data_IF_068206045846
#
_entry.id   IF_068206045846
#
_cell.length_a   1.000
_cell.length_b   1.000
_cell.length_c   1.000
_cell.angle_alpha   90.00
_cell.angle_beta   90.00
_cell.angle_gamma   90.00
#
_symmetry.space_group_name_H-M   'P 1'
#
loop_
_entity.id
_entity.type
_entity.pdbx_description
1 polymer ?
#
# COMPACT_ATOMS: atom_id res chain seq x y z
N UNK A 1 17.37 -23.50 63.69
CA UNK A 1 16.21 -23.57 63.11
C UNK A 1 16.55 -22.85 61.35
N UNK A 2 17.13 -23.67 60.61
CA UNK A 2 16.81 -23.52 59.45
C UNK A 2 15.35 -24.21 58.54
N UNK A 3 14.60 -23.04 58.28
CA UNK A 3 13.44 -23.46 57.92
C UNK A 3 13.64 -23.85 56.26
N UNK A 4 13.59 -25.08 55.47
CA UNK A 4 13.65 -25.55 54.05
C UNK A 4 12.03 -25.37 53.68
N UNK A 5 12.11 -24.06 52.60
CA UNK A 5 11.26 -24.31 51.72
C UNK A 5 11.05 -25.44 50.85
N UNK A 6 10.21 -26.17 51.00
CA UNK A 6 9.38 -26.91 50.25
C UNK A 6 9.27 -25.95 48.61
N UNK A 7 9.41 -26.58 47.97
CA UNK A 7 8.81 -26.27 46.68
C UNK A 7 7.57 -26.59 46.24
N UNK A 8 6.79 -25.74 45.84
CA UNK A 8 5.19 -26.18 45.69
C UNK A 8 4.84 -27.14 44.80
N UNK A 9 4.32 -28.65 45.32
CA UNK A 9 3.77 -29.13 44.34
C UNK A 9 2.61 -29.13 43.75
N UNK A 10 3.09 -29.26 42.26
CA UNK A 10 2.06 -28.94 40.99
C UNK A 10 1.23 -30.31 40.82
N UNK A 11 0.14 -30.32 41.61
CA UNK A 11 -0.61 -31.98 41.38
C UNK A 11 -1.29 -31.29 40.24
N UNK A 12 -1.56 -31.89 39.34
CA UNK A 12 -2.28 -32.54 38.08
C UNK A 12 -3.25 -33.50 38.50
N UNK A 13 -4.77 -33.18 38.14
CA UNK A 13 -5.97 -34.20 37.99
C UNK A 13 -5.60 -35.08 37.39
N UNK A 14 -5.96 -36.57 37.83
CA UNK A 14 -6.35 -37.76 36.77
C UNK A 14 -6.90 -37.11 36.10
N UNK A 15 -6.61 -37.27 34.03
CA UNK A 15 -7.46 -36.61 32.97
C UNK A 15 -7.28 -35.25 32.43
N UNK A 16 -5.86 -34.66 33.29
CA UNK A 16 -6.23 -33.43 33.34
C UNK A 16 -5.30 -33.44 32.49
N UNK A 17 -5.19 -32.81 30.79
CA UNK A 17 -3.92 -32.41 30.19
C UNK A 17 -3.46 -30.70 29.84
N UNK A 18 -4.04 -29.92 31.45
CA UNK A 18 -4.05 -28.78 30.80
C UNK A 18 -2.54 -28.27 30.35
N UNK A 19 -1.36 -28.53 31.09
CA UNK A 19 0.13 -28.70 31.51
C UNK A 19 0.55 -28.92 30.27
N UNK A 20 0.15 -30.30 29.72
CA UNK A 20 0.73 -30.35 28.53
C UNK A 20 0.00 -29.45 27.26
N UNK A 21 -1.05 -29.39 27.25
CA UNK A 21 -1.58 -28.73 26.18
C UNK A 21 -0.94 -27.17 26.45
N UNK A 22 -0.71 -26.75 27.69
CA UNK A 22 -0.20 -25.13 28.26
C UNK A 22 1.43 -25.54 27.45
N UNK A 23 2.04 -26.33 27.24
CA UNK A 23 3.24 -26.25 27.17
C UNK A 23 3.41 -26.44 25.57
N UNK A 24 2.88 -27.19 24.81
CA UNK A 24 2.35 -26.92 23.51
C UNK A 24 2.02 -26.02 22.75
N UNK A 25 1.20 -24.76 23.13
CA UNK A 25 0.79 -23.75 23.29
C UNK A 25 1.76 -22.89 23.15
N UNK A 26 2.78 -23.11 24.55
CA UNK A 26 4.02 -22.15 24.89
C UNK A 26 5.18 -22.64 23.44
N UNK A 27 5.08 -23.34 23.45
CA UNK A 27 6.22 -24.33 22.27
C UNK A 27 5.59 -23.53 20.46
N UNK A 28 4.55 -23.62 20.40
CA UNK A 28 4.30 -22.84 18.98
C UNK A 28 4.36 -21.45 19.32
N UNK A 29 3.85 -20.30 20.50
CA UNK A 29 4.09 -19.51 20.18
C UNK A 29 5.25 -18.66 20.33
N UNK A 30 6.04 -19.39 21.38
CA UNK A 30 7.58 -19.19 20.75
C UNK A 30 8.24 -19.52 19.20
N UNK A 31 7.85 -20.59 19.09
CA UNK A 31 8.52 -20.78 17.18
C UNK A 31 7.58 -19.84 16.29
N UNK A 32 6.54 -19.55 16.58
CA UNK A 32 5.83 -18.30 15.81
C UNK A 32 6.50 -16.93 15.77
N UNK A 33 6.79 -16.58 17.12
CA UNK A 33 7.67 -15.54 17.03
C UNK A 33 8.87 -15.01 16.66
N UNK A 34 9.62 -16.66 16.76
CA UNK A 34 11.15 -16.76 15.87
C UNK A 34 11.01 -16.21 14.60
N UNK A 35 10.41 -17.07 13.78
CA UNK A 35 9.49 -16.99 12.52
C UNK A 35 9.33 -15.30 12.66
N UNK A 36 8.52 -14.57 12.88
CA UNK A 36 8.18 -13.17 13.05
C UNK A 36 9.51 -12.25 13.25
N UNK A 37 10.32 -12.48 14.31
CA UNK A 37 11.79 -12.45 14.27
C UNK A 37 12.22 -12.39 12.80
N UNK A 38 12.36 -13.44 12.42
CA UNK A 38 13.25 -13.66 11.23
C UNK A 38 12.89 -12.79 10.33
N UNK A 39 11.55 -12.66 10.11
CA UNK A 39 10.69 -11.89 8.81
C UNK A 39 11.15 -10.34 9.00
N UNK A 40 10.74 -9.89 10.00
CA UNK A 40 10.99 -8.74 10.03
C UNK A 40 12.59 -8.18 9.92
N UNK A 41 13.44 -9.11 10.25
CA UNK A 41 15.18 -8.76 10.21
C UNK A 41 15.02 -8.52 8.49
N UNK A 42 14.87 -9.77 7.79
CA UNK A 42 14.69 -9.88 5.98
C UNK A 42 14.25 -8.51 5.57
N UNK A 43 12.91 -8.45 6.17
CA UNK A 43 12.28 -7.26 5.51
C UNK A 43 13.13 -6.39 5.65
N UNK A 44 14.03 -5.89 7.00
CA UNK A 44 14.81 -4.57 7.19
C UNK A 44 16.23 -4.35 6.51
N UNK A 45 16.73 -6.12 6.32
CA UNK A 45 17.54 -5.74 5.40
C UNK A 45 17.42 -5.75 4.05
N UNK A 46 16.28 -6.16 3.53
CA UNK A 46 15.66 -5.10 2.23
C UNK A 46 15.33 -3.95 1.92
N UNK A 47 14.53 -3.54 3.07
CA UNK A 47 14.55 -2.09 3.40
C UNK A 47 15.44 -1.18 3.38
N UNK A 48 16.46 -1.26 4.02
CA UNK A 48 18.09 -1.21 4.11
C UNK A 48 19.09 -1.29 2.88
N UNK A 49 18.39 -1.99 2.28
CA UNK A 49 19.00 -2.19 0.29
C UNK A 49 18.10 -1.05 -0.44
N UNK A 50 17.02 -1.01 0.00
CA UNK A 50 16.52 0.06 -1.23
C UNK A 50 16.94 1.69 -0.74
N UNK A 51 17.59 1.88 0.58
CA UNK A 51 18.17 3.02 0.64
C UNK A 51 19.73 3.64 -0.28
N UNK A 52 19.40 4.46 -0.93
CA UNK A 52 20.90 4.58 -1.43
C UNK A 52 22.01 4.86 -0.53
N UNK A 53 22.92 4.07 -0.85
CA UNK A 53 24.24 4.37 -0.18
C UNK A 53 25.11 5.64 -0.28
N UNK A 54 25.01 6.78 0.59
CA UNK A 54 25.87 8.04 0.03
C UNK A 54 26.95 7.42 -0.46
N UNK A 55 27.63 8.62 -0.95
CA UNK A 55 28.76 8.45 -1.32
C UNK A 55 30.09 8.13 0.03
N UNK A 56 30.87 7.35 0.25
CA UNK A 56 31.48 6.56 1.35
C UNK A 56 32.96 7.94 2.07
N UNK A 57 31.71 8.73 2.74
CA UNK A 57 32.45 9.55 3.32
C UNK A 57 31.56 10.82 4.07
N UNK A 58 30.96 10.13 4.92
CA UNK A 58 30.81 10.67 6.70
C UNK A 58 30.73 9.62 6.85
N UNK A 59 30.85 9.06 8.18
CA UNK A 59 30.81 8.50 10.00
C UNK A 59 29.44 8.35 9.66
N UNK A 60 28.65 7.99 10.30
CA UNK A 60 27.57 8.00 11.51
C UNK A 60 28.13 8.24 12.63
N UNK A 61 28.32 9.56 12.99
CA UNK A 61 28.14 10.33 14.31
C UNK A 61 27.38 10.52 14.93
N UNK A 62 27.74 9.37 15.83
CA UNK A 62 26.48 9.85 17.19
C UNK A 62 26.49 11.10 17.39
N UNK A 63 25.67 11.44 18.16
CA UNK A 63 25.12 13.13 19.05
C UNK A 63 26.46 13.03 19.66
N UNK A 64 27.36 14.49 19.25
CA UNK A 64 27.91 15.25 20.88
C UNK A 64 28.30 16.93 19.60
N UNK A 65 27.43 17.88 20.33
CA UNK A 65 27.82 19.27 20.41
C UNK A 65 28.77 19.54 19.19
N UNK A 66 28.85 20.25 18.19
CA UNK A 66 29.80 21.48 17.61
C UNK A 66 28.70 22.70 16.96
N UNK A 67 28.96 23.65 17.69
CA UNK A 67 28.76 25.63 17.46
C UNK A 67 28.94 25.41 15.78
N UNK A 68 28.45 26.92 15.34
CA UNK A 68 28.21 27.76 14.21
C UNK A 68 29.56 27.43 13.42
N UNK A 69 29.48 27.71 12.12
CA UNK A 69 29.89 28.62 11.65
C UNK A 69 29.27 28.84 10.02
N UNK A 70 28.92 30.16 9.53
CA UNK A 70 28.69 30.63 8.09
C UNK A 70 29.35 30.91 7.32
N UNK A 71 29.50 30.70 6.04
CA UNK A 71 30.09 31.70 4.85
C UNK A 71 29.52 31.19 3.88
N UNK A 72 29.20 31.84 2.56
CA UNK A 72 29.34 31.74 1.63
C UNK A 72 28.85 31.24 -0.07
N UNK A 73 28.09 31.66 -0.49
CA UNK A 73 28.01 32.60 -1.84
C UNK A 73 28.29 31.67 -3.72
N UNK A 74 27.13 31.43 -3.71
CA UNK A 74 27.21 31.75 -5.67
C UNK A 74 27.23 30.35 -6.40
N UNK A 75 26.23 30.55 -7.02
CA UNK A 75 25.99 30.01 -9.03
C UNK A 75 27.05 28.98 -9.44
N UNK A 76 25.83 28.31 -9.71
CA UNK A 76 25.95 28.10 -11.54
C UNK A 76 25.13 26.90 -11.89
N UNK A 77 24.36 26.20 -13.27
CA UNK A 77 23.86 26.02 -14.17
C UNK A 77 22.92 24.87 -14.02
N UNK A 78 21.58 25.58 -14.70
CA UNK A 78 20.56 24.82 -15.40
C UNK A 78 21.33 23.77 -16.30
N UNK A 79 20.26 22.01 -16.09
CA UNK A 79 20.37 21.29 -16.74
C UNK A 79 21.20 19.43 -16.06
N UNK A 80 20.02 19.22 -15.77
CA UNK A 80 19.95 17.20 -14.87
C UNK A 80 18.48 17.33 -14.84
N UNK A 81 17.96 17.15 -15.27
CA UNK A 81 16.85 16.22 -14.68
C UNK A 81 16.77 14.51 -15.07
N UNK A 82 18.06 14.48 -15.53
CA UNK A 82 18.04 12.77 -15.55
C UNK A 82 19.09 12.08 -14.01
N UNK A 83 19.39 12.87 -13.38
CA UNK A 83 20.54 12.27 -12.33
C UNK A 83 19.27 11.73 -11.36
N UNK A 84 17.88 12.33 -10.68
CA UNK A 84 17.42 11.94 -10.10
C UNK A 84 16.55 10.34 -10.19
N UNK A 85 16.92 9.73 -11.02
CA UNK A 85 15.65 8.53 -11.24
C UNK A 85 17.33 7.01 -11.30
N UNK A 86 18.10 8.03 -11.68
CA UNK A 86 19.36 6.68 -11.22
C UNK A 86 20.03 6.52 -9.98
N UNK A 87 19.08 7.24 -8.83
CA UNK A 87 19.36 7.09 -7.58
C UNK A 87 18.27 6.43 -6.87
N UNK A 88 17.59 5.98 -7.50
CA UNK A 88 16.17 5.41 -6.90
C UNK A 88 16.48 4.19 -7.09
N UNK A 89 15.78 3.39 -5.82
CA UNK A 89 16.15 2.02 -5.98
C UNK A 89 15.34 1.07 -7.38
N UNK A 90 15.77 0.06 -7.82
CA UNK A 90 15.05 -0.70 -8.81
C UNK A 90 13.17 -0.99 -8.23
N UNK A 91 12.85 -1.05 -7.36
CA UNK A 91 11.56 -1.13 -6.77
C UNK A 91 10.68 0.18 -7.01
N UNK A 92 11.77 1.40 -6.45
CA UNK A 92 10.91 2.51 -6.70
C UNK A 92 10.90 2.94 -8.31
N UNK A 93 11.95 2.58 -8.62
CA UNK A 93 11.74 2.54 -10.33
C UNK A 93 10.51 2.27 -10.93
N UNK A 94 10.62 1.31 -10.93
CA UNK A 94 9.03 0.11 -10.76
C UNK A 94 8.22 0.24 -10.87
N UNK A 95 7.60 1.20 -9.69
CA UNK A 95 6.57 1.24 -8.82
C UNK A 95 6.42 2.68 -9.65
N UNK A 96 7.38 3.64 -10.16
CA UNK A 96 7.03 4.63 -10.81
C UNK A 96 6.49 4.80 -12.02
N UNK A 97 7.42 4.01 -12.78
CA UNK A 97 6.67 3.09 -13.92
C UNK A 97 5.44 2.68 -13.64
N UNK A 98 4.71 1.73 -13.27
CA UNK A 98 3.47 1.99 -12.91
C UNK A 98 2.76 2.87 -12.75
N UNK A 99 3.11 4.00 -12.42
CA UNK A 99 2.08 4.47 -12.08
C UNK A 99 1.99 5.31 -13.56
N UNK A 100 3.03 5.81 -13.85
CA UNK A 100 3.04 6.54 -15.32
C UNK A 100 2.47 5.84 -16.35
N UNK A 101 2.49 4.10 -16.30
CA UNK A 101 1.49 3.37 -17.13
C UNK A 101 0.12 3.47 -16.94
N UNK A 102 -0.25 4.02 -15.88
CA UNK A 102 -1.63 4.36 -15.79
C UNK A 102 -2.60 5.05 -16.55
N UNK A 103 -1.34 6.29 -17.50
CA UNK A 103 -1.40 7.49 -18.59
C UNK A 103 -2.95 6.54 -19.49
N UNK A 104 -3.98 7.56 -19.36
CA UNK A 104 -5.19 7.53 -20.19
C UNK A 104 -6.24 5.98 -19.62
N UNK A 105 -5.62 4.82 -18.23
CA UNK A 105 -6.40 3.95 -17.82
C UNK A 105 -7.50 4.98 -16.99
N UNK A 106 -8.63 3.84 -16.71
CA UNK A 106 -9.40 4.64 -15.80
C UNK A 106 -9.23 4.07 -14.60
N UNK A 107 -9.45 4.37 -13.42
CA UNK A 107 -8.95 4.21 -12.26
C UNK A 107 -9.93 4.86 -11.34
N UNK A 108 -10.33 4.52 -9.85
CA UNK A 108 -10.94 5.27 -8.57
C UNK A 108 -10.12 5.97 -8.26
N UNK A 109 -10.94 7.34 -8.20
CA UNK A 109 -10.16 8.26 -7.53
C UNK A 109 -10.99 8.84 -6.05
N UNK A 110 -10.20 9.24 -5.39
CA UNK A 110 -10.65 9.81 -3.80
C UNK A 110 -10.55 11.11 -3.70
N UNK A 111 -11.52 12.15 -4.28
CA UNK A 111 -11.57 13.53 -4.54
C UNK A 111 -11.13 14.48 -3.42
N UNK A 112 -12.59 13.70 -2.34
CA UNK A 112 -12.18 14.77 -1.09
C UNK A 112 -11.26 14.32 0.38
N UNK A 113 -10.88 14.91 0.79
CA UNK A 113 -9.67 14.93 1.92
C UNK A 113 -10.82 14.45 3.46
N UNK A 114 -11.59 14.82 3.44
CA UNK A 114 -12.74 14.82 4.61
C UNK A 114 -13.23 12.86 4.74
N UNK A 115 -12.29 12.56 5.53
CA UNK A 115 -12.44 11.08 6.21
C UNK A 115 -13.89 10.55 6.40
N UNK A 116 -14.87 11.48 6.65
CA UNK A 116 -16.71 11.18 7.24
C UNK A 116 -17.16 11.26 5.21
N UNK A 117 -16.47 12.00 4.65
CA UNK A 117 -17.13 11.61 2.93
C UNK A 117 -16.16 11.34 2.14
N UNK A 118 -15.75 9.90 1.92
CA UNK A 118 -14.79 9.12 1.22
C UNK A 118 -16.05 8.98 -0.01
N UNK A 119 -15.53 9.97 -1.09
CA UNK A 119 -16.36 10.14 -2.06
C UNK A 119 -15.27 9.73 -3.44
N UNK A 120 -15.54 8.60 -3.58
CA UNK A 120 -14.86 7.55 -4.58
C UNK A 120 -15.57 8.57 -6.09
N UNK A 121 -14.41 8.56 -7.23
CA UNK A 121 -15.47 8.36 -8.98
C UNK A 121 -14.40 7.44 -9.73
N UNK A 122 -15.18 6.92 -10.81
CA UNK A 122 -14.06 6.67 -11.86
C UNK A 122 -13.70 7.61 -12.83
N UNK A 123 -12.58 7.76 -12.67
CA UNK A 123 -11.99 9.17 -13.34
C UNK A 123 -10.83 8.60 -14.31
N UNK A 124 -10.74 9.79 -15.65
CA UNK A 124 -9.27 8.92 -16.42
C UNK A 124 -8.00 9.88 -16.13
N UNK A 125 -6.96 8.51 -15.92
CA UNK A 125 -5.86 9.42 -15.35
C UNK A 125 -5.15 10.17 -16.72
N UNK A 126 -4.87 11.35 -16.88
CA UNK A 126 -4.48 12.51 -17.56
C UNK A 126 -2.90 12.26 -17.73
N UNK A 127 -2.25 12.58 -16.27
CA UNK A 127 -1.02 12.54 -16.47
C UNK A 127 -0.91 11.68 -14.92
N UNK A 128 1.03 11.67 -14.92
CA UNK A 128 1.14 11.98 -13.33
C UNK A 128 2.69 12.54 -13.17
N UNK A 129 2.73 13.37 -12.36
CA UNK A 129 4.02 14.16 -11.75
C UNK A 129 4.88 13.85 -11.05
N UNK A 130 5.57 12.74 -12.07
CA UNK A 130 7.41 12.09 -11.03
C UNK A 130 7.64 12.90 -10.44
N UNK A 131 7.78 14.23 -10.17
CA UNK A 131 8.23 14.91 -9.08
C UNK A 131 7.27 15.04 -7.78
N UNK A 132 6.34 15.74 -8.21
CA UNK A 132 5.09 15.51 -7.07
C UNK A 132 4.60 14.30 -6.51
N UNK A 133 5.23 13.47 -7.35
CA UNK A 133 4.08 12.07 -7.40
C UNK A 133 2.77 12.18 -6.80
N UNK A 134 1.82 12.89 -8.28
CA UNK A 134 0.88 13.46 -8.06
C UNK A 134 0.05 12.86 -9.44
N UNK A 135 -0.86 12.05 -9.26
CA UNK A 135 -2.24 12.15 -10.62
C UNK A 135 -3.00 13.48 -10.55
N UNK A 136 -3.06 13.78 -12.12
CA UNK A 136 -3.68 14.78 -12.44
C UNK A 136 -4.72 13.69 -13.44
N UNK A 137 -6.22 13.75 -12.49
CA UNK A 137 -7.11 13.06 -13.10
C UNK A 137 -8.42 13.70 -13.77
N UNK A 138 -9.22 12.86 -14.76
CA UNK A 138 -10.48 13.75 -15.04
C UNK A 138 -11.93 13.18 -15.11
N UNK A 139 -12.58 13.40 -13.84
CA UNK A 139 -13.80 12.66 -13.85
C UNK A 139 -14.83 13.44 -15.45
N UNK A 140 -15.36 11.93 -15.85
CA UNK A 140 -16.16 11.72 -17.05
C UNK A 140 -17.41 11.41 -16.69
N UNK A 141 -18.01 12.56 -15.62
CA UNK A 141 -19.28 12.35 -15.88
C UNK A 141 -20.22 12.58 -17.30
N UNK A 142 -21.26 11.24 -17.27
CA UNK A 142 -21.76 11.74 -18.36
C UNK A 142 -23.12 12.05 -17.90
N UNK A 143 -23.21 13.20 -18.42
CA UNK A 143 -24.85 14.84 -18.41
C UNK A 143 -24.19 15.58 -17.52
N UNK A 144 -24.14 17.01 -18.51
CA UNK A 144 -25.41 17.41 -19.50
C UNK A 144 -25.26 18.02 -20.68
N UNK A 145 -25.16 18.14 -21.49
CA UNK A 145 -24.72 18.95 -22.61
C UNK A 145 -25.37 20.35 -23.02
N UNK A 146 -25.45 21.05 -21.64
CA UNK A 146 -25.41 22.15 -21.08
C UNK A 146 -24.48 23.22 -20.78
N UNK A 147 -24.00 23.87 -21.36
CA UNK A 147 -22.53 24.73 -20.79
C UNK A 147 -21.32 23.65 -20.34
N UNK A 148 -20.67 23.56 -21.27
CA UNK A 148 -19.25 23.64 -21.37
C UNK A 148 -18.31 23.25 -20.79
N UNK A 149 -18.63 22.58 -19.31
CA UNK A 149 -17.82 23.17 -18.15
C UNK A 149 -18.11 21.30 -17.26
N UNK A 150 -18.18 20.16 -17.69
CA UNK A 150 -18.80 18.79 -17.26
C UNK A 150 -17.09 17.77 -16.78
N UNK A 151 -15.93 18.72 -17.44
CA UNK A 151 -14.98 17.91 -17.25
C UNK A 151 -14.24 18.39 -16.13
N UNK A 152 -14.25 17.95 -14.96
CA UNK A 152 -13.45 18.17 -13.46
C UNK A 152 -12.25 17.71 -13.41
N UNK A 153 -11.21 18.47 -13.75
CA UNK A 153 -10.06 17.75 -12.96
C UNK A 153 -9.61 18.11 -12.03
N UNK A 154 -8.77 16.70 -11.32
CA UNK A 154 -7.97 16.89 -9.80
C UNK A 154 -6.87 16.68 -10.42
N UNK A 155 -5.84 16.87 -9.30
CA UNK A 155 -4.78 16.54 -8.49
C UNK A 155 -4.47 15.87 -7.28
N UNK A 156 -3.97 14.39 -7.23
CA UNK A 156 -4.22 13.69 -6.33
C UNK A 156 -3.06 13.02 -5.89
N UNK A 157 -2.51 12.54 -4.87
CA UNK A 157 -1.96 11.36 -4.50
C UNK A 157 -1.67 10.32 -5.02
N UNK A 158 -0.89 9.18 -4.98
CA UNK A 158 -1.00 8.33 -5.28
C UNK A 158 -1.77 7.31 -4.18
N UNK A 159 -2.04 7.88 -2.90
CA UNK A 159 -2.60 7.36 -2.12
C UNK A 159 -4.28 7.31 -2.10
N UNK A 160 -4.20 8.09 -3.14
CA UNK A 160 -5.78 8.42 -3.40
C UNK A 160 -6.36 8.13 -4.78
N UNK A 161 -5.37 6.78 -5.68
CA UNK A 161 -5.95 6.48 -6.52
C UNK A 161 -5.86 4.51 -6.42
N UNK A 162 -7.36 3.65 -6.98
CA UNK A 162 -7.44 2.74 -6.63
C UNK A 162 -6.54 2.34 -8.52
N UNK A 163 -6.20 1.79 -9.16
CA UNK A 163 -5.56 0.88 -10.30
C UNK A 163 -6.93 -0.25 -10.44
N UNK A 164 -7.65 -0.30 -11.94
CA UNK A 164 -8.59 -1.49 -12.23
C UNK A 164 -7.33 -2.47 -12.47
N UNK A 165 -8.00 -3.62 -12.66
CA UNK A 165 -7.42 -4.64 -13.19
C UNK A 165 -7.28 -4.86 -14.55
N UNK A 166 -6.08 -5.02 -15.35
CA UNK A 166 -5.95 -4.84 -16.84
C UNK A 166 -7.18 -5.96 -17.64
N UNK A 167 -7.65 -5.19 -18.64
CA UNK A 167 -8.64 -5.58 -19.33
C UNK A 167 -8.55 -7.25 -19.70
N UNK A 168 -6.75 -7.05 -20.31
CA UNK A 168 -6.44 -8.38 -20.97
C UNK A 168 -5.77 -9.58 -19.64
N UNK A 169 -6.07 -9.09 -18.89
CA UNK A 169 -5.28 -10.44 -17.84
C UNK A 169 -7.06 -10.62 -16.81
N UNK A 170 -7.62 -11.30 -17.49
CA UNK A 170 -8.78 -11.73 -16.67
C UNK A 170 -8.12 -12.92 -15.14
N UNK A 171 -7.20 -13.51 -15.20
CA UNK A 171 -6.78 -13.88 -14.38
C UNK A 171 -6.08 -13.22 -12.90
N UNK A 172 -5.75 -11.78 -13.56
CA UNK A 172 -5.67 -10.76 -12.25
C UNK A 172 -6.71 -10.02 -11.54
N UNK A 173 -7.52 -10.25 -11.66
CA UNK A 173 -9.27 -9.88 -11.50
C UNK A 173 -8.99 -10.60 -10.24
N UNK A 174 -9.21 -9.75 -8.83
CA UNK A 174 -10.00 -10.26 -7.46
C UNK A 174 -10.90 -10.79 -7.24
N UNK A 175 -11.30 -11.92 -7.15
CA UNK A 175 -12.62 -12.72 -6.87
C UNK A 175 -13.01 -11.90 -5.10
N UNK A 176 -14.03 -11.63 -4.93
CA UNK A 176 -14.36 -11.58 -3.99
C UNK A 176 -15.17 -11.54 -3.47
N UNK A 177 -14.96 -11.96 -1.71
CA UNK A 177 -16.05 -13.60 -1.34
C UNK A 177 -17.53 -12.63 -0.36
N UNK A 178 -18.33 -13.47 -0.46
CA UNK A 178 -19.54 -13.10 0.31
C UNK A 178 -19.54 -12.58 1.49
N UNK A 179 -20.07 -11.33 2.22
CA UNK A 179 -19.29 -10.42 3.16
C UNK A 179 -18.57 -9.53 3.12
N UNK A 180 -17.42 -9.32 1.83
CA UNK A 180 -16.63 -8.45 2.15
C UNK A 180 -17.02 -7.37 1.40
N UNK A 181 -16.38 -6.15 1.87
CA UNK A 181 -16.77 -4.55 1.83
C UNK A 181 -15.94 -4.25 0.79
N UNK A 182 -17.05 -3.51 -0.22
CA UNK A 182 -16.11 -3.15 -1.72
C UNK A 182 -16.64 -1.92 -1.72
N UNK A 183 -15.71 -1.05 -3.11
CA UNK A 183 -16.20 0.03 -3.33
C UNK A 183 -16.98 -0.44 -4.60
N UNK A 184 -18.19 0.15 -5.21
CA UNK A 184 -18.87 -0.46 -6.17
C UNK A 184 -19.58 0.77 -6.94
N UNK A 185 -19.53 1.10 -8.12
CA UNK A 185 -20.58 1.74 -9.22
C UNK A 185 -21.62 1.37 -8.92
N UNK A 186 -22.84 2.84 -8.62
CA UNK A 186 -24.10 2.59 -8.78
C UNK A 186 -24.73 2.29 -10.11
N UNK A 187 -25.41 1.76 -10.90
CA UNK A 187 -26.00 1.96 -12.38
C UNK A 187 -26.26 3.37 -12.58
N UNK A 188 -25.78 3.98 -13.43
CA UNK A 188 -25.93 5.14 -14.33
C UNK A 188 -25.26 6.04 -13.59
N UNK A 189 -24.03 6.13 -12.63
CA UNK A 189 -23.30 7.12 -11.96
C UNK A 189 -21.77 6.81 -12.25
N UNK A 190 -20.83 7.81 -11.88
CA UNK A 190 -19.30 7.27 -12.44
C UNK A 190 -19.24 7.50 -10.54
N UNK A 191 -19.62 7.68 -9.67
CA UNK A 191 -19.72 7.44 -8.00
C UNK A 191 -19.51 5.76 -7.54
N UNK A 192 -17.99 5.75 -6.53
CA UNK A 192 -18.27 4.89 -6.14
C UNK A 192 -19.10 4.49 -4.73
N UNK A 193 -19.09 3.73 -4.34
CA UNK A 193 -20.60 3.66 -2.93
C UNK A 193 -19.55 2.36 -2.41
N UNK A 194 -19.41 2.06 -0.90
CA UNK A 194 -19.20 1.27 -0.25
C UNK A 194 -20.43 0.13 -0.55
N UNK A 195 -20.06 -0.87 -0.44
CA UNK A 195 -21.35 -2.32 -0.18
C UNK A 195 -20.80 -3.24 0.14
N UNK A 196 -21.35 -4.40 0.15
CA UNK A 196 -21.11 -5.81 1.22
C UNK A 196 -21.73 -6.64 -0.17
N UNK A 197 -20.52 -7.35 -0.69
CA UNK A 197 -20.94 -8.47 -1.58
C UNK A 197 -21.51 -9.48 -1.08
N UNK A 198 -22.99 -9.92 -1.70
CA UNK A 198 -23.74 -10.68 -1.22
C UNK A 198 -23.95 -12.15 -2.48
N UNK A 199 -23.01 -12.09 -3.43
CA UNK A 199 -22.98 -12.93 -3.88
C UNK A 199 -21.63 -12.84 -5.28
N UNK A 200 -20.59 -14.19 -5.29
CA UNK A 200 -19.94 -13.97 -6.51
C UNK A 200 -20.73 -14.36 -7.82
N UNK A 201 -20.28 -13.87 -9.10
CA UNK A 201 -20.71 -13.98 -10.07
C UNK A 201 -20.34 -15.56 -10.93
N UNK A 202 -21.18 -16.13 -10.51
CA UNK A 202 -21.65 -17.46 -11.59
C UNK A 202 -20.65 -17.73 -12.98
N UNK A 203 -20.07 -18.27 -13.18
CA UNK A 203 -19.45 -18.27 -14.53
C UNK A 203 -20.09 -18.97 -15.33
N UNK A 204 -20.65 -17.66 -16.56
CA UNK A 204 -21.92 -18.33 -17.43
C UNK A 204 -21.06 -19.21 -18.31
N UNK A 205 -21.13 -20.34 -18.20
CA UNK A 205 -20.33 -21.00 -19.36
C UNK A 205 -21.03 -20.80 -20.25
N UNK A 206 -21.33 -19.83 -21.24
CA UNK A 206 -21.55 -20.12 -22.46
C UNK A 206 -21.53 -21.45 -23.42
N UNK A 207 -22.02 -22.06 -22.97
CA UNK A 207 -22.09 -23.62 -23.69
C UNK A 207 -22.67 -23.21 -25.16
N UNK A 208 -21.96 -23.49 -26.36
CA UNK A 208 -22.08 -23.65 -27.68
C UNK A 208 -23.01 -24.43 -28.15
N UNK A 209 -24.27 -24.11 -28.04
CA UNK A 209 -25.00 -25.17 -28.59
C UNK A 209 -24.49 -24.95 -29.89
N UNK A 210 -24.09 -25.96 -30.90
CA UNK A 210 -24.33 -26.58 -32.37
C UNK A 210 -25.37 -26.83 -32.53
#
# INVERSE_FOLDING_TARGET
NFYVYAAPEVVEKPGDSSLSRLKSLYIQARDLSEREVTISNLLLNQLDAFLPSGPPGQQRRKMADIKQTADGNEKRKRMKSDSDISRLSPSMRSHIEACVSLKDEQVAARVTSDAEKDEWFVVKVINFDEKTKEFEVLDEEPGDEEEGSGQKKYKLPASCIIPFPKRNDPASTPEFPAGRQVLAVYPGTTALYKATVISTPRKIFTGIRR
#
